data_IF_262660180983
#
_entry.id   IF_262660180983
#
_cell.length_a   1.000
_cell.length_b   1.000
_cell.length_c   1.000
_cell.angle_alpha   90.00
_cell.angle_beta   90.00
_cell.angle_gamma   90.00
#
_symmetry.space_group_name_H-M   'P 1'
#
loop_
_entity.id
_entity.type
_entity.pdbx_description
1 polymer ?
#
# COMPACT_ATOMS: atom_id res chain seq x y z
N UNK A 1 -16.19 -1.19 9.83
CA UNK A 1 -15.76 -1.20 11.08
C UNK A 1 -15.33 0.44 11.04
N UNK A 2 -16.15 1.12 12.14
CA UNK A 2 -16.27 2.58 11.71
C UNK A 2 -14.57 3.10 13.15
N UNK A 3 -13.47 3.57 12.31
CA UNK A 3 -12.58 3.39 13.20
C UNK A 3 -12.76 5.44 13.52
N UNK A 4 -13.33 4.90 14.82
CA UNK A 4 -13.18 6.02 15.55
C UNK A 4 -11.95 6.62 16.04
N UNK A 5 -11.52 7.92 16.02
CA UNK A 5 -10.55 8.80 15.54
C UNK A 5 -10.13 9.12 16.94
N UNK A 6 -9.00 8.19 17.96
CA UNK A 6 -8.52 8.63 19.01
C UNK A 6 -7.52 10.11 19.19
N UNK A 7 -8.44 11.10 19.48
CA UNK A 7 -7.42 12.28 19.72
C UNK A 7 -6.13 11.49 20.87
N UNK A 8 -5.08 12.16 20.34
CA UNK A 8 -3.64 11.79 20.79
C UNK A 8 -3.69 12.34 22.58
N UNK A 9 -3.58 11.25 23.26
CA UNK A 9 -3.75 11.83 24.84
C UNK A 9 -2.45 12.16 25.10
N UNK A 10 -2.21 13.49 26.35
CA UNK A 10 -1.25 13.92 26.96
C UNK A 10 -0.17 13.05 27.21
N UNK A 11 -0.32 11.98 27.67
CA UNK A 11 0.92 11.20 28.19
C UNK A 11 1.63 10.61 27.19
N UNK A 12 0.83 10.68 25.63
CA UNK A 12 1.84 10.24 24.54
C UNK A 12 2.48 11.67 23.81
N UNK A 13 1.83 12.75 23.77
CA UNK A 13 2.62 13.84 23.52
C UNK A 13 3.60 14.28 24.74
N UNK A 14 3.98 13.83 25.91
CA UNK A 14 5.06 14.05 26.92
C UNK A 14 6.08 12.56 26.67
N UNK A 15 5.40 11.63 26.24
CA UNK A 15 6.50 9.96 25.78
C UNK A 15 7.25 10.50 24.53
N UNK A 16 6.49 11.39 23.45
CA UNK A 16 6.75 11.59 22.45
C UNK A 16 7.82 12.95 22.77
N UNK A 17 7.86 13.61 23.47
CA UNK A 17 9.52 15.01 23.41
C UNK A 17 8.42 16.29 22.44
N UNK A 18 6.60 15.88 22.97
CA UNK A 18 6.02 17.36 21.98
C UNK A 18 5.18 17.81 22.68
N UNK A 19 5.25 17.56 24.12
CA UNK A 19 4.14 18.24 25.47
C UNK A 19 4.05 20.15 25.10
N UNK A 20 2.72 20.21 25.23
CA UNK A 20 2.38 21.83 24.80
C UNK A 20 2.57 22.13 23.44
N UNK A 21 2.32 21.45 22.25
CA UNK A 21 2.40 21.56 20.85
C UNK A 21 1.06 21.09 20.87
N UNK A 22 -0.10 21.51 20.10
CA UNK A 22 -1.21 21.23 19.83
C UNK A 22 -1.19 20.02 18.41
N UNK A 23 -1.33 18.83 18.90
CA UNK A 23 -1.30 18.18 17.60
C UNK A 23 -2.60 17.79 16.49
N UNK A 24 -2.52 18.05 15.42
CA UNK A 24 -3.57 18.59 14.10
C UNK A 24 -3.54 16.93 13.33
N UNK A 25 -4.63 16.33 13.16
CA UNK A 25 -5.27 15.48 12.55
C UNK A 25 -4.79 15.31 11.09
N UNK A 26 -4.14 14.59 10.39
CA UNK A 26 -3.29 14.59 8.76
C UNK A 26 -4.84 14.28 8.07
N UNK A 27 -4.57 14.75 6.85
CA UNK A 27 -6.04 14.23 5.85
C UNK A 27 -4.93 13.25 5.22
N UNK A 28 -5.95 12.21 5.02
CA UNK A 28 -5.07 10.77 3.84
C UNK A 28 -5.59 9.70 4.72
N UNK A 29 -4.92 8.56 3.84
CA UNK A 29 -4.72 7.04 4.46
C UNK A 29 -6.33 6.97 5.35
N UNK A 30 -6.20 6.19 6.23
CA UNK A 30 -7.63 5.42 7.57
C UNK A 30 -7.70 7.29 8.38
N UNK A 31 -7.10 8.07 8.04
CA UNK A 31 -7.08 9.03 9.33
C UNK A 31 -6.70 9.38 10.44
N UNK A 32 -5.69 8.13 10.95
CA UNK A 32 -5.70 7.89 12.19
C UNK A 32 -4.34 8.68 12.35
N UNK A 33 -3.42 8.99 11.99
CA UNK A 33 -2.31 9.93 12.10
C UNK A 33 -2.13 11.41 12.17
N UNK A 34 -1.37 11.97 13.15
CA UNK A 34 -1.37 13.67 13.69
C UNK A 34 -0.29 13.50 13.81
N UNK A 35 0.08 14.91 13.61
CA UNK A 35 1.12 16.04 13.35
C UNK A 35 1.44 16.86 14.68
N UNK A 36 2.53 16.47 15.57
CA UNK A 36 2.91 17.90 16.11
C UNK A 36 4.21 18.11 16.41
N UNK A 37 3.87 19.23 15.77
CA UNK A 37 5.77 19.77 15.27
C UNK A 37 6.36 19.28 14.08
N UNK A 38 7.23 18.77 14.41
CA UNK A 38 8.24 17.77 13.38
C UNK A 38 7.82 16.36 13.62
N UNK A 39 6.64 15.61 14.46
CA UNK A 39 6.42 14.96 14.79
C UNK A 39 5.03 14.39 14.23
N UNK A 40 4.89 13.15 13.64
CA UNK A 40 4.11 12.16 12.91
C UNK A 40 3.40 11.30 14.18
N UNK A 41 2.32 10.87 15.28
CA UNK A 41 1.56 10.17 15.88
C UNK A 41 0.63 9.16 15.27
N UNK A 42 1.24 7.91 15.18
CA UNK A 42 0.21 7.13 15.09
C UNK A 42 -0.07 6.28 15.68
N UNK A 43 -1.64 5.52 16.16
CA UNK A 43 -1.60 4.20 17.22
C UNK A 43 -1.02 2.95 16.26
N UNK A 44 -0.69 2.37 17.24
CA UNK A 44 -0.05 1.45 16.62
C UNK A 44 -1.06 0.04 16.89
N UNK A 45 -1.06 -0.72 16.34
CA UNK A 45 -2.34 -2.14 16.24
C UNK A 45 -1.94 -3.26 17.06
N UNK A 46 -0.62 -3.55 17.32
CA UNK A 46 0.00 -3.75 18.67
C UNK A 46 1.54 -3.52 18.96
N UNK A 47 1.89 -3.64 19.87
CA UNK A 47 3.13 -2.82 20.34
C UNK A 47 4.40 -4.00 19.58
N UNK A 48 4.27 -5.20 19.15
CA UNK A 48 4.91 -5.66 18.13
C UNK A 48 5.23 -5.47 17.09
N UNK A 49 3.67 -5.30 16.18
CA UNK A 49 3.91 -4.71 14.80
C UNK A 49 4.79 -2.89 15.11
N UNK A 50 4.36 -2.11 16.14
CA UNK A 50 4.43 -0.89 15.65
C UNK A 50 6.23 -0.86 15.99
N UNK A 51 7.03 -1.82 17.19
CA UNK A 51 8.21 -1.72 17.24
C UNK A 51 8.88 -2.72 16.08
N UNK A 52 7.98 -3.91 14.80
CA UNK A 52 8.72 -4.19 13.57
C UNK A 52 9.09 -3.20 12.36
N UNK A 53 7.76 -2.43 12.92
CA UNK A 53 7.56 -1.10 11.92
C UNK A 53 8.87 -0.30 11.74
N UNK A 54 8.80 0.29 13.24
CA UNK A 54 10.48 1.46 13.37
C UNK A 54 11.66 0.74 13.62
N UNK A 55 11.58 -0.61 13.77
CA UNK A 55 12.74 -0.81 13.01
C UNK A 55 13.20 -1.25 11.94
N UNK A 56 12.28 -1.72 11.15
CA UNK A 56 12.28 -1.59 9.63
C UNK A 56 12.95 -0.19 9.23
N UNK A 57 11.93 0.58 9.70
CA UNK A 57 12.18 1.92 8.69
C UNK A 57 13.89 2.83 9.73
N UNK A 58 14.15 2.36 10.92
CA UNK A 58 15.48 2.93 11.35
C UNK A 58 16.52 2.27 10.60
N UNK A 59 16.34 0.82 10.18
CA UNK A 59 17.58 0.17 9.47
C UNK A 59 17.75 0.70 8.24
N UNK A 60 16.59 1.08 7.34
CA UNK A 60 16.79 1.71 6.01
C UNK A 60 17.42 2.99 5.82
N UNK A 61 18.54 2.79 5.07
CA UNK A 61 19.35 3.82 4.38
C UNK A 61 19.71 4.28 3.08
N UNK A 62 19.36 4.59 2.45
CA UNK A 62 19.34 4.80 0.94
C UNK A 62 19.64 6.24 0.43
N UNK A 63 20.65 6.70 -0.52
CA UNK A 63 20.43 8.20 -0.97
C UNK A 63 19.64 8.40 -1.98
N UNK A 64 18.50 7.34 -2.53
CA UNK A 64 17.87 7.21 -3.26
C UNK A 64 16.44 7.48 -3.16
N UNK A 65 16.32 7.18 -1.81
CA UNK A 65 14.75 7.82 -0.65
C UNK A 65 15.01 8.54 0.43
N UNK A 66 13.88 9.16 0.70
CA UNK A 66 13.71 9.17 2.21
C UNK A 66 12.72 8.26 3.14
N UNK A 67 12.47 7.98 3.71
CA UNK A 67 11.72 7.18 5.13
C UNK A 67 11.40 8.32 6.26
N UNK A 68 10.13 8.41 6.59
CA UNK A 68 9.59 9.24 7.99
C UNK A 68 10.80 8.29 9.41
N UNK A 69 11.37 8.93 9.85
CA UNK A 69 12.68 8.20 10.71
C UNK A 69 11.95 7.89 11.99
N UNK A 70 11.17 6.78 12.48
CA UNK A 70 11.01 6.64 13.98
C UNK A 70 11.94 7.44 14.86
N UNK A 71 10.52 8.06 16.31
CA UNK A 71 11.60 8.35 17.15
C UNK A 71 11.16 7.73 18.23
N UNK A 72 11.64 7.54 19.49
CA UNK A 72 11.78 6.72 20.21
C UNK A 72 10.88 7.22 21.46
N UNK A 73 10.39 7.02 22.03
CA UNK A 73 10.14 7.29 23.73
C UNK A 73 10.61 7.52 24.46
N UNK A 74 10.58 8.78 25.28
CA UNK A 74 11.81 9.14 26.43
C UNK A 74 12.20 8.07 27.21
N UNK A 75 10.95 6.66 27.27
CA UNK A 75 11.81 5.58 27.83
C UNK A 75 12.32 4.61 27.01
N UNK A 76 12.84 4.95 25.99
CA UNK A 76 13.35 4.54 25.07
C UNK A 76 12.79 3.19 23.46
N UNK A 77 11.77 3.12 24.70
CA UNK A 77 11.01 2.25 23.26
C UNK A 77 10.47 3.06 22.35
N UNK A 78 10.22 2.00 21.09
CA UNK A 78 9.47 2.57 19.69
C UNK A 78 7.83 2.77 19.76
N UNK A 79 6.92 2.02 21.26
CA UNK A 79 6.04 2.41 21.18
C UNK A 79 5.61 2.89 22.51
N UNK A 80 4.59 3.80 22.74
CA UNK A 80 4.21 4.43 23.86
C UNK A 80 2.83 4.47 24.37
N UNK A 81 2.13 4.13 25.17
CA UNK A 81 0.55 4.06 25.38
C UNK A 81 0.26 3.26 24.06
N UNK A 82 0.61 2.69 23.37
CA UNK A 82 -0.17 2.23 22.26
C UNK A 82 0.09 3.31 20.95
N UNK A 83 0.87 3.81 21.13
CA UNK A 83 1.48 4.40 19.82
C UNK A 83 2.82 4.86 19.49
N UNK A 84 2.82 5.04 18.14
CA UNK A 84 4.49 4.93 17.71
C UNK A 84 4.60 6.51 16.88
N UNK A 85 5.69 6.83 16.94
CA UNK A 85 6.47 8.35 16.41
C UNK A 85 7.02 8.47 15.55
N UNK A 86 7.16 9.17 14.37
CA UNK A 86 7.99 9.50 13.58
C UNK A 86 8.31 10.64 13.16
N UNK A 87 9.62 11.05 12.34
CA UNK A 87 9.82 12.58 11.60
C UNK A 87 8.95 12.60 11.13
N UNK A 88 8.48 13.98 10.70
CA UNK A 88 8.04 14.61 9.74
C UNK A 88 8.91 14.47 8.62
N UNK A 89 8.29 14.20 7.21
CA UNK A 89 8.65 14.64 5.71
C UNK A 89 7.78 15.06 4.94
N UNK A 90 8.91 15.98 4.36
CA UNK A 90 8.51 17.26 3.01
C UNK A 90 7.87 16.47 2.26
N UNK A 91 7.02 16.65 1.12
CA UNK A 91 6.62 16.69 -0.18
C UNK A 91 5.13 16.24 -0.07
N UNK A 92 4.92 16.45 -1.40
CA UNK A 92 3.15 15.75 -1.79
C UNK A 92 3.55 14.67 -2.49
N UNK A 93 2.04 13.89 -2.44
CA UNK A 93 2.40 13.06 -3.12
C UNK A 93 1.85 13.22 -5.18
N UNK A 94 2.38 12.57 -5.76
CA UNK A 94 1.87 12.74 -7.13
C UNK A 94 0.50 12.53 -7.93
N UNK A 95 0.24 13.09 -8.56
CA UNK A 95 -0.93 13.19 -9.24
C UNK A 95 -0.67 12.04 -10.34
N UNK A 96 -1.42 10.83 -10.12
CA UNK A 96 -1.60 9.90 -11.40
C UNK A 96 -2.20 9.93 -12.16
N UNK A 97 -3.06 10.74 -12.65
CA UNK A 97 -4.50 10.96 -13.93
C UNK A 97 -3.48 11.31 -15.21
N UNK A 98 -4.30 11.24 -16.26
CA UNK A 98 -3.26 11.22 -17.27
C UNK A 98 -1.75 10.49 -17.49
N UNK A 99 -0.73 11.46 -18.05
CA UNK A 99 0.63 11.53 -18.15
C UNK A 99 1.46 12.20 -17.35
N UNK A 100 1.76 11.27 -16.25
CA UNK A 100 1.93 11.77 -14.61
C UNK A 100 3.94 12.15 -15.15
N UNK A 101 4.58 12.98 -15.31
CA UNK A 101 6.17 12.85 -15.69
C UNK A 101 6.62 12.39 -14.68
N UNK A 102 6.01 11.72 -13.54
CA UNK A 102 6.59 11.44 -12.01
C UNK A 102 6.50 9.34 -12.39
N UNK A 103 6.26 8.65 -13.36
CA UNK A 103 6.61 7.22 -13.54
C UNK A 103 8.14 7.22 -13.54
N UNK A 104 8.78 7.88 -13.81
CA UNK A 104 10.31 7.13 -13.67
C UNK A 104 10.76 7.44 -12.62
N UNK A 105 10.78 8.79 -11.88
CA UNK A 105 11.08 8.80 -10.10
C UNK A 105 10.23 7.07 -9.66
N UNK A 106 9.14 7.17 -9.55
CA UNK A 106 8.13 6.43 -8.75
C UNK A 106 9.21 4.44 -9.15
N UNK A 107 9.23 4.23 -10.44
CA UNK A 107 9.82 3.29 -10.80
C UNK A 107 11.51 3.07 -10.58
N UNK A 108 12.17 4.39 -10.74
CA UNK A 108 13.38 4.74 -9.75
C UNK A 108 13.44 4.05 -8.42
N UNK A 109 12.37 4.56 -7.46
CA UNK A 109 12.57 4.88 -5.40
C UNK A 109 11.46 3.30 -5.41
N UNK A 110 10.61 2.66 -6.17
CA UNK A 110 10.67 1.39 -5.96
C UNK A 110 11.67 0.58 -6.21
N UNK A 111 12.21 0.82 -7.23
CA UNK A 111 13.15 -0.58 -6.98
C UNK A 111 14.57 -0.52 -6.01
N UNK A 112 14.72 0.66 -5.78
CA UNK A 112 16.25 0.99 -4.46
C UNK A 112 15.51 0.16 -3.33
N UNK A 113 13.89 1.71 -2.94
CA UNK A 113 13.50 0.50 -1.97
C UNK A 113 13.18 -0.66 -2.02
N UNK A 114 13.08 -1.82 -2.56
CA UNK A 114 12.82 -3.00 -2.68
C UNK A 114 13.68 -3.76 -2.62
N UNK A 115 15.19 -3.04 -3.26
CA UNK A 115 16.24 -4.15 -3.04
C UNK A 115 17.14 -3.42 -1.55
N UNK A 116 16.56 -2.15 -0.87
CA UNK A 116 17.35 -2.13 0.45
C UNK A 116 16.57 -3.35 1.34
N UNK A 117 15.01 -3.62 0.94
CA UNK A 117 14.37 -4.33 2.00
C UNK A 117 14.42 -6.21 1.67
N UNK A 118 14.79 -6.06 0.51
CA UNK A 118 15.07 -7.87 0.01
C UNK A 118 15.59 -8.72 1.07
N UNK A 119 16.49 -8.47 2.16
CA UNK A 119 16.60 -9.36 3.21
C UNK A 119 15.78 -9.21 4.40
N UNK A 120 15.03 -8.37 4.71
CA UNK A 120 13.96 -8.22 5.54
C UNK A 120 12.59 -9.33 5.72
N UNK A 121 13.08 -10.31 7.17
CA UNK A 121 12.05 -11.32 6.82
C UNK A 121 10.65 -10.74 7.38
N UNK A 122 9.37 -11.19 6.90
CA UNK A 122 8.36 -10.98 7.02
C UNK A 122 7.83 -12.16 8.53
N UNK A 123 7.43 -11.17 9.36
CA UNK A 123 7.14 -11.85 10.59
C UNK A 123 5.92 -12.81 10.06
N UNK A 124 5.90 -13.73 10.85
CA UNK A 124 4.72 -14.76 10.97
C UNK A 124 3.15 -14.19 11.36
N UNK A 125 3.20 -13.16 12.37
CA UNK A 125 1.90 -12.45 12.70
C UNK A 125 1.43 -11.76 11.16
N UNK A 126 2.21 -11.33 10.37
CA UNK A 126 1.73 -10.58 9.19
C UNK A 126 0.75 -11.44 8.46
N UNK A 127 1.56 -13.15 7.98
CA UNK A 127 0.98 -13.82 7.34
C UNK A 127 -0.36 -14.53 7.64
N UNK A 128 -0.56 -14.13 8.71
CA UNK A 128 -2.04 -14.56 9.47
C UNK A 128 -3.10 -13.52 9.76
N UNK A 129 -2.69 -11.99 9.13
CA UNK A 129 -4.09 -11.32 9.34
C UNK A 129 -5.28 -11.60 8.66
N UNK A 130 -6.22 -10.73 9.04
CA UNK A 130 -8.07 -10.73 8.63
C UNK A 130 -8.16 -9.88 8.42
N UNK A 131 -7.72 -9.45 7.35
CA UNK A 131 -8.07 -7.96 6.96
C UNK A 131 -7.93 -8.09 5.59
N UNK A 132 -8.65 -7.05 4.82
CA UNK A 132 -9.19 -7.13 3.70
C UNK A 132 -8.13 -7.17 2.37
N UNK A 133 -6.90 -6.69 3.10
CA UNK A 133 -5.83 -6.57 2.24
C UNK A 133 -5.35 -7.61 1.80
N UNK A 134 -4.76 -8.38 2.84
CA UNK A 134 -4.30 -9.92 3.15
C UNK A 134 -5.56 -10.59 2.58
N UNK A 135 -6.33 -10.74 2.34
CA UNK A 135 -7.50 -11.54 1.84
C UNK A 135 -7.23 -11.13 0.37
N UNK A 136 -7.27 -10.10 0.23
CA UNK A 136 -7.44 -9.74 -1.35
C UNK A 136 -6.05 -10.24 -1.98
N UNK A 137 -4.97 -10.13 -1.31
CA UNK A 137 -3.71 -10.65 -2.05
C UNK A 137 -3.32 -12.06 -2.15
N UNK A 138 -4.19 -13.16 -0.61
CA UNK A 138 -4.23 -14.66 -0.19
C UNK A 138 -4.95 -15.13 -1.88
N UNK A 139 -6.17 -14.13 -1.99
CA UNK A 139 -6.70 -14.76 -3.23
C UNK A 139 -6.11 -14.35 -4.75
N UNK A 140 -5.34 -13.31 -4.89
CA UNK A 140 -4.69 -12.80 -5.80
C UNK A 140 -3.59 -13.82 -6.43
N UNK A 141 -3.00 -14.86 -5.34
CA UNK A 141 -1.89 -15.85 -5.47
C UNK A 141 -2.39 -17.08 -5.32
N UNK A 142 -3.65 -17.03 -5.07
CA UNK A 142 -4.50 -18.73 -5.29
C UNK A 142 -4.59 -19.45 -3.90
N UNK A 143 -3.80 -18.41 -2.54
CA UNK A 143 -3.61 -19.38 -1.14
C UNK A 143 -4.96 -19.28 -0.51
N UNK A 144 -6.37 -18.29 -1.35
CA UNK A 144 -7.13 -18.61 -0.39
C UNK A 144 -8.47 -18.41 -1.79
N UNK A 145 -9.28 -19.21 -1.23
CA UNK A 145 -11.00 -19.72 -2.16
C UNK A 145 -11.63 -18.57 -1.98
N UNK A 146 -11.83 -18.11 -3.41
CA UNK A 146 -12.63 -16.68 -3.38
C UNK A 146 -13.95 -16.64 -3.58
N UNK A 147 -14.77 -17.91 -3.86
CA UNK A 147 -15.72 -18.76 -3.45
C UNK A 147 -16.40 -17.71 -2.73
N UNK A 148 -15.99 -18.20 -1.52
CA UNK A 148 -16.86 -17.53 -0.29
C UNK A 148 -17.44 -15.57 -0.73
N UNK A 149 -16.70 -15.29 -1.41
CA UNK A 149 -16.60 -13.68 -1.40
C UNK A 149 -17.13 -13.26 -2.79
N UNK A 150 -17.21 -14.41 -3.78
CA UNK A 150 -17.85 -13.95 -5.15
C UNK A 150 -19.34 -14.90 -5.24
N UNK A 151 -20.04 -14.38 -4.19
CA UNK A 151 -21.31 -14.95 -4.42
C UNK A 151 -22.74 -14.02 -5.13
N UNK A 152 -23.31 -14.15 -5.00
CA UNK A 152 -24.45 -13.54 -5.63
C UNK A 152 -24.82 -11.99 -5.68
N UNK A 153 -24.18 -11.28 -4.64
CA UNK A 153 -23.79 -10.10 -4.14
C UNK A 153 -22.70 -9.18 -5.00
N UNK A 154 -21.55 -10.34 -5.44
CA UNK A 154 -20.46 -9.45 -6.46
C UNK A 154 -20.91 -9.22 -7.66
N UNK A 155 -22.25 -9.62 -8.74
CA UNK A 155 -22.68 -9.36 -9.69
C UNK A 155 -21.61 -9.37 -10.33
N UNK A 156 -21.69 -8.55 -11.13
CA UNK A 156 -20.15 -8.99 -12.66
C UNK A 156 -18.88 -8.65 -11.99
N UNK A 157 -18.63 -7.93 -11.39
CA UNK A 157 -17.15 -7.76 -10.17
C UNK A 157 -16.97 -9.91 -10.28
N UNK A 158 -17.75 -10.49 -9.58
CA UNK A 158 -17.22 -11.74 -9.71
C UNK A 158 -16.82 -12.85 -10.77
N UNK A 159 -17.69 -11.98 -11.98
CA UNK A 159 -17.65 -12.13 -13.36
C UNK A 159 -15.83 -11.98 -13.86
N UNK A 160 -15.79 -10.52 -13.65
CA UNK A 160 -14.04 -9.86 -13.53
C UNK A 160 -13.29 -10.92 -13.00
N UNK A 161 -13.34 -11.45 -11.48
CA UNK A 161 -12.44 -11.61 -10.82
C UNK A 161 -12.02 -13.41 -11.39
N UNK A 162 -13.42 -14.18 -11.58
CA UNK A 162 -13.04 -15.04 -12.55
C UNK A 162 -12.53 -15.65 -13.17
N UNK A 163 -12.62 -14.63 -14.48
CA UNK A 163 -11.77 -14.51 -15.96
C UNK A 163 -10.73 -14.06 -15.76
N UNK A 164 -9.92 -13.02 -14.39
CA UNK A 164 -8.70 -13.20 -14.20
C UNK A 164 -7.90 -14.31 -13.72
N UNK A 165 -8.30 -14.79 -12.67
CA UNK A 165 -8.12 -16.13 -12.31
C UNK A 165 -7.94 -16.88 -12.69
N UNK A 166 -8.92 -17.11 -14.13
CA UNK A 166 -8.85 -18.24 -15.42
C UNK A 166 -7.68 -18.32 -16.03
N UNK A 167 -6.79 -17.00 -15.92
CA UNK A 167 -6.32 -16.81 -16.78
C UNK A 167 -4.37 -16.37 -16.53
N UNK A 168 -4.73 -16.54 -14.98
CA UNK A 168 -3.23 -16.39 -14.12
C UNK A 168 -2.58 -17.42 -14.66
N UNK A 169 -0.92 -17.55 -14.60
CA UNK A 169 -0.05 -18.48 -14.48
C UNK A 169 0.93 -18.43 -13.44
N UNK A 170 1.45 -19.45 -12.67
CA UNK A 170 2.96 -19.27 -12.61
C UNK A 170 3.62 -18.12 -12.13
N UNK A 171 3.73 -17.26 -11.38
CA UNK A 171 5.29 -16.63 -11.28
C UNK A 171 6.67 -17.25 -10.99
N UNK A 172 7.48 -16.80 -11.39
CA UNK A 172 8.92 -17.34 -11.73
C UNK A 172 9.84 -16.93 -10.59
N UNK A 173 9.43 -15.35 -9.78
CA UNK A 173 10.09 -14.49 -9.48
C UNK A 173 10.04 -14.96 -7.72
N UNK A 174 11.13 -14.82 -7.17
CA UNK A 174 11.55 -14.58 -5.44
C UNK A 174 10.53 -13.90 -5.19
N UNK A 175 10.20 -14.36 -4.07
CA UNK A 175 9.00 -13.22 -2.98
C UNK A 175 10.13 -12.70 -1.72
N UNK A 176 9.87 -11.49 -1.79
CA UNK A 176 10.50 -10.49 -0.79
C UNK A 176 9.71 -9.81 0.20
N UNK A 177 9.88 -9.03 1.23
CA UNK A 177 8.76 -8.06 2.01
C UNK A 177 8.91 -6.72 0.41
N UNK A 178 7.82 -6.44 0.41
CA UNK A 178 7.77 -5.40 -0.35
C UNK A 178 6.74 -4.28 0.66
N UNK A 179 6.32 -3.44 -0.28
CA UNK A 179 5.50 -2.11 0.03
C UNK A 179 4.12 -2.23 -0.81
N UNK A 180 3.36 -3.08 -0.07
CA UNK A 180 2.14 -3.54 -1.13
C UNK A 180 0.79 -1.87 -1.27
N UNK A 181 1.18 -0.90 -1.15
CA UNK A 181 0.63 0.29 -1.44
C UNK A 181 1.50 1.96 -1.70
N UNK A 182 2.29 1.66 -2.98
CA UNK A 182 2.94 3.21 -3.30
C UNK A 182 2.35 4.06 -3.61
N UNK A 183 0.67 4.31 -4.41
CA UNK A 183 0.35 4.91 -5.12
C UNK A 183 0.28 6.65 -4.36
N UNK A 184 0.18 6.76 -3.32
CA UNK A 184 -0.41 7.78 -2.55
C UNK A 184 0.90 8.12 -1.61
N UNK A 185 1.71 7.20 -1.57
CA UNK A 185 2.80 7.34 -0.37
C UNK A 185 4.22 7.03 -0.71
N UNK A 186 4.40 7.41 -2.08
CA UNK A 186 5.50 8.62 -2.23
C UNK A 186 5.34 9.77 -2.35
N UNK A 187 5.85 10.78 -1.93
CA UNK A 187 6.25 12.11 -2.00
C UNK A 187 7.17 12.31 -2.52
N UNK A 188 7.13 13.47 -3.52
CA UNK A 188 7.81 14.10 -3.86
C UNK A 188 8.12 15.54 -3.70
N UNK A 189 9.32 16.16 -3.58
CA UNK A 189 9.49 18.06 -2.79
C UNK A 189 11.11 18.12 -3.27
N UNK A 190 10.60 19.25 -4.13
CA UNK A 190 12.03 20.04 -5.36
C UNK A 190 13.46 19.76 -4.24
N UNK A 191 14.44 19.40 -4.80
CA UNK A 191 16.15 19.03 -4.64
C UNK A 191 16.09 18.09 -3.69
N UNK A 192 14.51 17.40 -3.04
CA UNK A 192 15.13 16.29 -2.20
C UNK A 192 15.17 14.53 -3.13
N UNK A 193 15.58 13.72 -2.81
CA UNK A 193 15.11 12.16 -2.57
C UNK A 193 13.16 12.21 -2.71
N UNK A 194 12.84 11.03 -3.44
CA UNK A 194 11.11 10.88 -2.62
C UNK A 194 11.32 10.28 -1.99
N UNK A 195 10.09 10.33 -0.80
CA UNK A 195 9.82 9.60 0.69
C UNK A 195 9.04 8.63 0.11
N UNK A 196 9.27 7.72 1.03
CA UNK A 196 8.34 6.48 1.31
C UNK A 196 7.70 6.17 2.89
N UNK A 197 6.64 6.56 2.70
CA UNK A 197 5.93 7.16 3.83
C UNK A 197 4.28 5.38 3.91
N UNK A 198 4.10 5.51 4.88
CA UNK A 198 3.11 4.55 5.71
C UNK A 198 2.95 3.15 4.73
N UNK A 199 4.16 2.61 5.45
CA UNK A 199 4.74 0.93 5.22
C UNK A 199 3.55 -0.11 4.73
N UNK A 200 3.16 -0.65 3.79
CA UNK A 200 2.01 -1.47 4.17
C UNK A 200 2.84 -2.83 3.32
N UNK A 201 3.62 -4.04 4.47
CA UNK A 201 4.04 -4.98 4.11
C UNK A 201 3.35 -6.06 3.32
N UNK A 202 3.53 -6.55 2.38
CA UNK A 202 3.21 -7.73 1.68
C UNK A 202 4.62 -8.45 1.23
N UNK A 203 4.68 -9.95 1.07
CA UNK A 203 5.56 -11.02 0.76
C UNK A 203 5.57 -11.19 -0.14
N UNK A 204 5.78 -10.36 -1.52
CA UNK A 204 5.65 -10.58 -3.15
C UNK A 204 6.79 -10.41 -3.85
N UNK A 205 6.86 -10.79 -4.92
CA UNK A 205 7.85 -10.23 -5.87
C UNK A 205 7.92 -8.72 -6.29
N UNK A 206 9.01 -8.08 -6.30
CA UNK A 206 9.34 -6.64 -6.31
C UNK A 206 8.92 -5.57 -6.98
N UNK A 207 8.00 -6.49 -8.21
CA UNK A 207 7.41 -5.52 -9.37
C UNK A 207 6.17 -5.43 -9.05
N UNK A 208 5.51 -6.28 -7.69
CA UNK A 208 4.14 -6.43 -7.81
C UNK A 208 3.21 -4.51 -7.06
N UNK A 209 4.04 -4.09 -6.49
CA UNK A 209 4.05 -2.57 -5.97
C UNK A 209 3.50 -1.84 -7.09
N UNK A 210 4.78 -2.10 -8.41
CA UNK A 210 4.71 -1.09 -9.21
C UNK A 210 3.09 -1.20 -10.15
N UNK A 211 2.63 -2.80 -10.29
CA UNK A 211 1.53 -2.81 -11.21
C UNK A 211 -0.26 -2.40 -10.08
N UNK A 212 0.44 -2.96 -8.73
CA UNK A 212 -0.76 -1.93 -7.52
C UNK A 212 -0.49 -0.52 -7.99
N UNK A 213 0.01 0.07 -8.13
CA UNK A 213 -0.02 1.30 -8.43
C UNK A 213 -0.42 1.65 -10.23
N UNK A 214 -0.25 0.95 -11.12
CA UNK A 214 -0.89 1.10 -12.12
C UNK A 214 -1.99 0.62 -12.08
N UNK A 215 -2.86 -0.15 -11.31
CA UNK A 215 -4.03 -0.52 -11.43
C UNK A 215 -4.82 0.41 -10.52
N UNK A 216 -3.99 1.04 -9.75
CA UNK A 216 -5.14 2.41 -8.83
C UNK A 216 -4.90 3.62 -9.93
N UNK A 217 -4.14 3.88 -10.53
CA UNK A 217 -4.37 4.85 -11.30
C UNK A 217 -5.17 4.82 -12.71
N UNK A 218 -5.09 3.53 -12.87
CA UNK A 218 -6.43 3.15 -14.43
C UNK A 218 -7.35 3.23 -13.42
N UNK A 219 -8.18 2.56 -12.91
CA UNK A 219 -9.31 2.50 -11.63
C UNK A 219 -9.97 3.33 -11.48
N UNK A 220 -8.47 4.36 -10.92
CA UNK A 220 -9.43 5.82 -10.12
C UNK A 220 -9.33 6.87 -10.47
N UNK A 221 -7.67 6.92 -10.98
CA UNK A 221 -6.56 8.49 -11.07
C UNK A 221 -6.82 9.22 -12.99
N UNK A 222 -7.82 7.87 -13.80
CA UNK A 222 -8.10 8.57 -15.13
C UNK A 222 -6.44 8.45 -16.21
N UNK A 223 -5.86 7.46 -15.15
CA UNK A 223 -4.63 7.49 -15.86
C UNK A 223 -4.92 6.03 -17.17
N UNK A 224 -4.46 7.07 -18.77
CA UNK A 224 -4.05 6.22 -20.13
C UNK A 224 -3.24 4.94 -19.71
N UNK A 225 -3.73 3.43 -20.55
CA UNK A 225 -3.43 2.23 -20.84
C UNK A 225 -1.89 2.38 -21.12
N UNK A 226 -1.43 3.64 -21.99
CA UNK A 226 0.04 4.00 -22.41
C UNK A 226 1.09 4.23 -21.25
N UNK A 227 0.32 4.29 -19.83
CA UNK A 227 1.44 4.34 -18.46
C UNK A 227 1.81 2.50 -18.30
N UNK A 228 1.09 2.02 -18.83
CA UNK A 228 1.67 0.25 -18.72
C UNK A 228 3.19 -0.20 -19.56
N UNK A 229 3.06 0.92 -21.10
CA UNK A 229 4.88 0.46 -21.96
C UNK A 229 5.97 0.98 -21.17
N UNK A 230 5.50 1.83 -19.74
CA UNK A 230 6.67 2.62 -19.03
C UNK A 230 7.01 1.23 -17.98
N UNK A 231 6.28 0.51 -17.66
CA UNK A 231 6.37 -0.44 -17.23
C UNK A 231 6.84 -1.79 -17.41
N UNK A 232 6.22 -2.09 -18.59
CA UNK A 232 6.58 -3.16 -19.48
C UNK A 232 7.97 -3.87 -19.13
N UNK A 233 9.12 -2.71 -19.24
CA UNK A 233 10.38 -4.20 -18.46
C UNK A 233 10.50 -4.78 -17.15
N UNK A 234 9.59 -5.00 -15.85
CA UNK A 234 9.19 -5.55 -15.28
C UNK A 234 8.92 -6.92 -15.77
N UNK A 235 9.83 -7.77 -14.71
CA UNK A 235 9.86 -8.90 -15.14
C UNK A 235 8.44 -9.05 -14.91
N UNK A 236 7.82 -10.35 -15.93
CA UNK A 236 6.39 -11.26 -15.85
C UNK A 236 5.45 -9.78 -15.53
N UNK A 237 5.49 -8.35 -15.78
CA UNK A 237 4.76 -7.46 -15.08
C UNK A 237 2.97 -7.71 -15.87
N UNK A 238 2.89 -8.71 -16.63
CA UNK A 238 1.28 -8.69 -17.48
C UNK A 238 0.81 -9.48 -16.28
N UNK A 239 1.35 -10.54 -15.82
CA UNK A 239 1.14 -11.49 -14.55
C UNK A 239 1.06 -11.11 -13.31
N UNK A 240 1.51 -10.15 -12.78
CA UNK A 240 1.43 -9.22 -11.34
C UNK A 240 0.89 -8.29 -11.87
N UNK A 241 -0.06 -7.38 -13.20
CA UNK A 241 -0.97 -6.88 -13.00
C UNK A 241 -2.43 -7.29 -13.12
N UNK A 242 -2.27 -8.48 -13.85
CA UNK A 242 -3.79 -9.42 -13.19
C UNK A 242 -3.87 -9.60 -11.85
N UNK A 243 -2.55 -9.49 -11.23
CA UNK A 243 -2.59 -10.15 -9.31
C UNK A 243 -2.98 -9.20 -8.58
N UNK A 244 -2.67 -7.55 -9.05
CA UNK A 244 -2.69 -6.88 -8.98
C UNK A 244 -4.61 -5.99 -8.71
N UNK A 245 -4.71 -6.53 -9.54
CA UNK A 245 -6.13 -5.99 -10.24
C UNK A 245 -7.14 -7.27 -9.30
N UNK A 246 -6.92 -8.13 -9.62
CA UNK A 246 -7.61 -8.77 -8.67
C UNK A 246 -7.82 -9.02 -6.94
N UNK A 247 -6.50 -8.43 -6.56
CA UNK A 247 -5.87 -7.50 -5.28
C UNK A 247 -6.94 -6.91 -4.85
N UNK A 248 -7.36 -5.73 -5.80
CA UNK A 248 -7.64 -4.40 -5.58
C UNK A 248 -9.44 -4.35 -5.59
N UNK A 249 -9.74 -5.50 -6.54
CA UNK A 249 -11.12 -5.78 -6.71
C UNK A 249 -11.84 -7.02 -5.25
N UNK A 250 -10.92 -7.42 -5.41
CA UNK A 250 -11.42 -8.13 -4.05
C UNK A 250 -11.49 -7.75 -2.76
N UNK A 251 -10.40 -7.11 -2.25
CA UNK A 251 -10.13 -5.84 -1.28
C UNK A 251 -11.63 -4.97 -1.21
N UNK A 252 -11.99 -4.22 -2.28
CA UNK A 252 -13.28 -3.43 -2.55
C UNK A 252 -14.19 -4.19 -2.26
N UNK A 253 -14.24 -5.52 -3.23
CA UNK A 253 -15.57 -6.17 -2.59
C UNK A 253 -16.32 -6.42 -0.46
N UNK A 254 -14.61 -6.47 -0.01
CA UNK A 254 -14.99 -6.55 1.24
C UNK A 254 -15.43 -5.20 2.25
N UNK A 255 -14.31 -4.27 1.50
CA UNK A 255 -14.36 -2.86 2.58
C UNK A 255 -15.58 -2.26 2.13
N UNK A 256 -16.67 -2.30 0.86
CA UNK A 256 -17.31 -1.59 0.10
C UNK A 256 -18.92 -2.77 0.44
N UNK A 257 -19.05 -2.34 1.43
CA UNK A 257 -20.34 -3.51 1.60
C UNK A 257 -22.01 -2.31 1.38
N UNK A 258 -22.09 -2.51 0.05
CA UNK A 258 -23.13 -1.98 -0.52
C UNK A 258 -23.41 -1.91 -2.01
N UNK A 259 -24.54 -1.78 -2.81
CA UNK A 259 -24.41 -2.26 -3.98
C UNK A 259 -24.01 -1.20 -4.53
N UNK A 260 -23.76 0.40 -4.08
CA UNK A 260 -23.31 1.17 -4.54
C UNK A 260 -21.68 1.38 -4.74
N UNK A 261 -21.02 1.04 -3.93
CA UNK A 261 -19.80 0.78 -3.40
C UNK A 261 -19.39 -0.50 -4.64
N UNK A 262 -19.78 -1.36 -4.44
CA UNK A 262 -19.73 -2.78 -5.75
C UNK A 262 -19.65 -2.05 -7.10
N UNK A 263 -20.71 -1.80 -7.33
CA UNK A 263 -21.03 -1.20 -8.80
C UNK A 263 -20.32 0.04 -8.85
N UNK A 264 -19.40 0.74 -7.97
CA UNK A 264 -18.10 1.71 -8.20
C UNK A 264 -17.11 1.16 -8.91
N UNK A 265 -16.79 -0.29 -8.31
CA UNK A 265 -15.17 -0.85 -8.11
C UNK A 265 -15.25 -1.54 -9.19
N UNK A 266 -17.14 -2.44 -10.11
CA UNK A 266 -17.01 -3.11 -10.98
C UNK A 266 -16.90 -2.02 -12.53
N UNK A 267 -17.47 -1.08 -12.30
CA UNK A 267 -17.42 0.18 -13.32
C UNK A 267 -15.92 0.43 -13.70
N UNK A 268 -14.96 0.78 -12.57
CA UNK A 268 -13.88 1.33 -12.50
C UNK A 268 -12.80 -0.01 -13.16
N UNK A 269 -13.26 -1.47 -12.11
CA UNK A 269 -12.75 -2.81 -12.97
C UNK A 269 -12.64 -2.87 -14.17
N UNK A 270 -14.00 -2.73 -14.73
CA UNK A 270 -14.19 -3.35 -16.19
C UNK A 270 -13.36 -3.65 -17.41
N UNK A 271 -13.44 -1.76 -17.86
CA UNK A 271 -11.90 -1.45 -18.62
C UNK A 271 -10.61 -1.92 -18.25
N UNK A 272 -10.19 -1.81 -16.80
CA UNK A 272 -8.88 -2.72 -16.67
C UNK A 272 -8.78 -3.57 -16.77
N UNK A 273 -9.96 -4.67 -16.67
CA UNK A 273 -9.91 -6.55 -16.43
C UNK A 273 -9.83 -6.45 -18.33
N UNK A 274 -10.39 -6.16 -18.90
CA UNK A 274 -10.83 -6.15 -20.32
C UNK A 274 -9.04 -6.29 -20.88
N UNK A 275 -8.17 -4.69 -20.70
CA UNK A 275 -6.69 -4.18 -21.07
C UNK A 275 -5.84 -5.43 -20.78
N UNK A 276 -6.27 -6.03 -18.94
CA UNK A 276 -5.17 -6.75 -18.55
C UNK A 276 -5.55 -8.64 -19.66
N UNK A 277 -6.83 -8.80 -19.32
CA UNK A 277 -6.90 -9.94 -20.05
C UNK A 277 -6.10 -9.93 -21.75
N UNK A 278 -6.39 -8.65 -22.09
CA UNK A 278 -5.97 -8.54 -24.36
C UNK A 278 -4.28 -9.06 -23.75
N UNK A 279 -3.62 -8.25 -23.04
CA UNK A 279 -2.32 -8.11 -22.31
C UNK A 279 -2.03 -9.90 -22.33
N UNK A 280 -2.34 -10.69 -21.68
CA UNK A 280 -2.43 -12.06 -21.03
C UNK A 280 -2.63 -12.33 -22.41
N UNK A 281 -3.40 -12.45 -23.35
CA UNK A 281 -3.64 -13.55 -24.29
C UNK A 281 -2.67 -13.11 -25.77
N UNK A 282 -1.64 -12.03 -25.31
CA UNK A 282 -0.55 -11.97 -26.35
C UNK A 282 0.81 -13.03 -25.93
#
# INVERSE_FOLDING_TARGET
MVIVARVVPSEVLVSFGVAGIAPVRLAGGQGTAWRAGQVVLKPADSVRAGRWFAEVYDALADPGFRVPRPVRAVEGDWVAHGWTASRWVDGAAADWSGVSPRWPELVAVSRVLHAALAGVPVPSWRRTAEDPWTIGDEVAWGERDPGPLLGPAAGQLASQVRRLLAALRPVELPDQLVHGDLAGNVLFADGLPPAVIDFSPLERPAGLPLAIVAVDALMWDGARPEVLDQLAAEPEFDQLLARALIYRLITETILRTGPDGINAAERAGQPVTDLVLDRLAR
#
